data_IF_759172874682
#
_entry.id   IF_759172874682
#
_cell.length_a   1.000
_cell.length_b   1.000
_cell.length_c   1.000
_cell.angle_alpha   90.00
_cell.angle_beta   90.00
_cell.angle_gamma   90.00
#
_symmetry.space_group_name_H-M   'P 1'
#
loop_
_entity.id
_entity.type
_entity.pdbx_description
1 polymer ?
#
# COMPACT_ATOMS: atom_id res chain seq x y z
N UNK A 1 10.90 -17.06 42.66
CA UNK A 1 12.08 -15.70 41.60
C UNK A 1 12.11 -16.41 40.26
N UNK A 2 11.90 -18.13 40.30
CA UNK A 2 11.81 -18.68 39.00
C UNK A 2 10.69 -18.29 38.05
N UNK A 3 9.32 -18.37 38.59
CA UNK A 3 7.70 -17.73 37.70
C UNK A 3 7.96 -16.38 37.29
N UNK A 4 8.33 -15.31 38.36
CA UNK A 4 8.87 -13.65 37.64
C UNK A 4 9.24 -13.77 36.79
N UNK A 5 10.84 -14.10 36.39
CA UNK A 5 11.10 -14.01 35.52
C UNK A 5 10.99 -14.97 34.45
N UNK A 6 10.23 -15.90 34.41
CA UNK A 6 9.78 -16.35 33.26
C UNK A 6 8.27 -15.44 33.06
N UNK A 7 7.78 -14.70 33.64
CA UNK A 7 6.80 -13.90 33.18
C UNK A 7 7.27 -12.43 32.89
N UNK A 8 8.75 -12.18 33.24
CA UNK A 8 8.93 -11.11 32.50
C UNK A 8 9.92 -11.40 31.17
N UNK A 9 10.08 -12.33 30.83
CA UNK A 9 11.04 -13.25 30.06
C UNK A 9 9.69 -12.91 28.62
N UNK A 10 8.39 -13.92 28.83
CA UNK A 10 7.26 -13.57 28.07
C UNK A 10 6.83 -12.76 27.71
N UNK A 11 7.28 -11.30 28.83
CA UNK A 11 6.32 -10.02 28.43
C UNK A 11 7.48 -9.23 27.54
N UNK A 12 8.50 -9.29 27.85
CA UNK A 12 9.52 -8.80 27.14
C UNK A 12 9.67 -9.34 25.44
N UNK A 13 9.59 -10.76 24.76
CA UNK A 13 9.11 -11.49 24.00
C UNK A 13 8.21 -10.89 23.13
N UNK A 14 6.79 -10.55 24.03
CA UNK A 14 5.68 -9.77 23.61
C UNK A 14 5.75 -8.44 22.86
N UNK A 15 6.76 -7.78 23.31
CA UNK A 15 7.12 -6.22 22.98
C UNK A 15 7.74 -6.38 21.87
N UNK A 16 8.89 -7.37 21.67
CA UNK A 16 9.53 -7.40 20.61
C UNK A 16 9.20 -7.44 19.31
N UNK A 17 7.50 -8.11 19.63
CA UNK A 17 6.90 -8.60 17.89
C UNK A 17 6.43 -7.29 17.52
N UNK A 18 5.89 -6.46 18.51
CA UNK A 18 5.07 -4.96 17.91
C UNK A 18 6.23 -4.09 16.91
N UNK A 19 7.99 -3.97 17.24
CA UNK A 19 8.63 -3.00 16.32
C UNK A 19 9.39 -3.74 14.98
N UNK A 20 8.30 -4.86 14.67
CA UNK A 20 9.23 -5.04 12.52
C UNK A 20 7.88 -5.29 12.05
N UNK A 21 6.95 -4.14 12.34
CA UNK A 21 5.28 -4.42 11.75
C UNK A 21 5.18 -3.08 10.67
N UNK A 22 6.10 -1.93 10.11
CA UNK A 22 5.68 -0.93 10.31
C UNK A 22 5.30 -0.83 8.68
N UNK A 23 5.83 -1.67 7.48
CA UNK A 23 5.32 -2.36 6.13
C UNK A 23 4.66 -2.64 5.89
N UNK A 24 4.27 -3.94 6.97
CA UNK A 24 3.23 -4.97 6.60
C UNK A 24 2.00 -4.73 6.78
N UNK A 25 1.78 -3.54 7.48
CA UNK A 25 0.37 -3.07 7.76
C UNK A 25 -0.36 -2.79 6.94
N UNK A 26 0.44 -1.64 5.78
CA UNK A 26 -0.31 -1.49 4.91
C UNK A 26 -1.31 -2.29 3.98
N UNK A 27 -1.04 -3.28 4.04
CA UNK A 27 -1.40 -4.76 2.98
C UNK A 27 -2.77 -5.39 3.66
N UNK A 28 -2.08 -5.55 5.46
CA UNK A 28 -3.43 -6.20 6.00
C UNK A 28 -4.42 -5.87 6.35
N UNK A 29 -4.20 -4.58 6.35
CA UNK A 29 -5.46 -3.27 6.96
C UNK A 29 -5.93 -2.06 6.52
N UNK A 30 -6.38 -2.80 4.82
CA UNK A 30 -6.76 -1.97 4.04
C UNK A 30 -6.43 -0.46 3.72
N UNK A 31 -5.39 -0.33 3.79
CA UNK A 31 -4.66 1.08 3.42
C UNK A 31 -5.08 1.93 2.60
N UNK A 32 -5.29 3.17 2.55
CA UNK A 32 -5.06 4.11 1.55
C UNK A 32 -3.13 4.64 1.12
N UNK A 33 -3.17 5.18 0.02
CA UNK A 33 -2.05 5.27 -0.35
C UNK A 33 -1.97 6.28 -1.68
N UNK A 34 -1.58 7.40 -2.03
CA UNK A 34 -1.77 8.09 -3.15
C UNK A 34 0.33 7.92 -3.86
N UNK A 35 -0.04 7.03 -5.26
CA UNK A 35 0.92 7.30 -6.14
C UNK A 35 1.06 8.69 -7.21
N UNK A 36 1.90 9.53 -6.52
CA UNK A 36 2.41 10.57 -7.39
C UNK A 36 3.20 9.88 -9.18
N UNK A 37 2.68 9.87 -10.32
CA UNK A 37 3.41 9.35 -11.43
C UNK A 37 4.45 10.95 -11.80
N UNK A 38 5.16 10.05 -12.45
CA UNK A 38 6.63 11.09 -12.84
C UNK A 38 5.76 11.86 -13.82
N UNK A 39 6.29 13.24 -14.32
CA UNK A 39 5.57 13.88 -14.96
C UNK A 39 5.58 13.26 -16.75
N UNK A 40 4.18 13.88 -17.41
CA UNK A 40 4.17 13.32 -18.67
C UNK A 40 4.39 12.01 -18.80
N UNK A 41 3.87 10.80 -17.82
CA UNK A 41 3.50 9.88 -17.96
C UNK A 41 2.13 9.60 -17.69
N UNK A 42 1.27 8.53 -18.17
CA UNK A 42 0.01 8.08 -18.56
C UNK A 42 -0.47 7.09 -17.64
N UNK A 43 -1.04 6.88 -16.59
CA UNK A 43 -1.76 5.33 -16.31
C UNK A 43 -2.12 4.73 -17.68
N UNK A 44 -1.86 3.51 -17.85
CA UNK A 44 -2.83 2.13 -18.60
C UNK A 44 -3.18 1.18 -17.77
N UNK A 45 -2.46 0.73 -16.85
CA UNK A 45 -3.09 -0.78 -16.09
C UNK A 45 -2.53 -0.39 -15.11
N UNK A 46 -2.69 -0.91 -13.86
CA UNK A 46 -2.52 -0.86 -12.23
C UNK A 46 -2.88 -2.79 -11.90
N UNK A 47 -2.13 -3.03 -11.01
CA UNK A 47 -2.79 -4.16 -10.31
C UNK A 47 -1.91 -4.85 -9.04
N UNK A 48 -2.01 -5.31 -8.37
CA UNK A 48 -1.51 -5.96 -7.09
C UNK A 48 -0.81 -7.43 -7.71
N UNK A 49 0.47 -7.87 -7.77
CA UNK A 49 0.88 -8.75 -7.66
C UNK A 49 1.35 -9.39 -6.40
N UNK A 50 1.05 -10.24 -5.43
CA UNK A 50 1.83 -10.89 -4.12
C UNK A 50 1.57 -9.27 -3.07
N UNK A 51 2.74 -8.96 -2.62
CA UNK A 51 2.91 -7.92 -2.06
C UNK A 51 3.72 -6.12 -2.70
N UNK A 52 3.59 -6.79 -4.15
CA UNK A 52 3.80 -5.39 -5.12
C UNK A 52 2.89 -4.86 -5.90
N UNK A 53 2.71 -3.41 -5.94
CA UNK A 53 1.88 -3.12 -6.73
C UNK A 53 2.50 -2.77 -8.12
N UNK A 54 1.87 -3.44 -9.47
CA UNK A 54 2.47 -3.03 -10.60
C UNK A 54 1.47 -2.14 -11.42
N UNK A 55 2.38 -1.59 -11.94
CA UNK A 55 1.65 -0.41 -13.04
C UNK A 55 2.27 -0.35 -14.35
N UNK A 56 1.55 -0.01 -15.57
CA UNK A 56 2.25 0.43 -16.60
C UNK A 56 2.21 1.61 -16.88
N UNK A 57 2.57 1.92 -17.55
CA UNK A 57 2.54 3.43 -17.94
C UNK A 57 2.99 3.92 -19.34
N UNK A 58 2.78 5.04 -19.99
CA UNK A 58 2.81 5.28 -21.26
C UNK A 58 3.61 6.47 -21.39
N UNK A 59 4.43 7.26 -21.97
CA UNK A 59 4.48 9.26 -22.42
C UNK A 59 3.44 9.14 -22.77
N UNK A 60 2.70 10.64 -22.24
CA UNK A 60 1.82 11.12 -22.86
C UNK A 60 1.88 11.72 -23.85
N UNK A 61 0.96 11.75 -25.14
CA UNK A 61 1.06 12.72 -26.07
C UNK A 61 0.80 14.43 -25.89
N UNK A 62 0.76 14.88 -26.83
CA UNK A 62 0.33 16.17 -26.66
C UNK A 62 -1.50 16.30 -26.50
N UNK A 63 -2.32 15.61 -26.98
CA UNK A 63 -3.56 15.16 -27.08
C UNK A 63 -3.91 14.47 -25.59
N UNK A 64 -3.46 14.13 -24.87
CA UNK A 64 -3.73 13.62 -23.47
C UNK A 64 -3.81 14.67 -22.42
N UNK A 65 -4.76 14.45 -21.86
CA UNK A 65 -4.60 15.66 -20.20
C UNK A 65 -4.34 14.46 -18.92
N UNK A 66 -3.64 14.88 -18.34
CA UNK A 66 -3.66 14.82 -16.68
C UNK A 66 -5.05 14.46 -15.85
N UNK A 67 -4.94 12.94 -15.49
CA UNK A 67 -5.72 12.37 -14.80
C UNK A 67 -5.86 12.19 -13.15
N UNK A 68 -6.83 11.65 -12.68
CA UNK A 68 -6.70 10.85 -11.40
C UNK A 68 -7.50 10.11 -11.15
N UNK A 69 -6.76 8.67 -11.10
CA UNK A 69 -7.31 7.71 -10.68
C UNK A 69 -7.81 7.27 -9.38
N UNK A 70 -8.60 6.03 -9.02
CA UNK A 70 -8.88 5.44 -8.00
C UNK A 70 -8.44 4.12 -8.22
N UNK A 71 -7.72 3.63 -7.66
CA UNK A 71 -7.60 1.84 -7.82
C UNK A 71 -7.88 1.42 -6.61
N UNK A 72 -8.96 0.47 -6.47
CA UNK A 72 -9.80 0.31 -5.48
C UNK A 72 -9.53 -1.11 -5.48
N UNK A 73 -9.66 -2.18 -4.46
CA UNK A 73 -9.74 -3.17 -3.63
C UNK A 73 -10.80 -3.64 -3.22
N UNK A 74 -11.48 -4.65 -4.48
CA UNK A 74 -13.02 -5.04 -3.78
C UNK A 74 -12.90 -6.22 -3.37
N UNK A 75 -13.71 -7.25 -2.19
CA UNK A 75 -13.62 -8.00 -1.95
C UNK A 75 -15.18 -8.60 -1.56
N UNK A 76 -15.18 -9.76 -1.71
CA UNK A 76 -16.91 -10.13 -1.28
C UNK A 76 -17.83 -10.01 -0.01
N UNK A 77 -16.36 -9.68 0.51
CA UNK A 77 -16.81 -9.70 2.45
C UNK A 77 -16.62 -8.21 2.61
N UNK A 78 -16.10 -7.31 1.61
CA UNK A 78 -15.99 -5.57 2.23
C UNK A 78 -14.95 -5.49 3.36
N UNK A 79 -14.30 -5.84 4.08
CA UNK A 79 -13.44 -5.32 5.61
C UNK A 79 -12.56 -5.34 5.38
N UNK A 80 -11.79 -5.29 4.23
CA UNK A 80 -10.29 -5.20 3.96
C UNK A 80 -10.38 -4.57 2.05
N UNK A 81 -10.41 -2.92 2.12
CA UNK A 81 -10.30 -2.34 0.71
C UNK A 81 -9.12 -1.48 1.01
N UNK A 82 -7.95 -2.18 0.42
CA UNK A 82 -7.00 -0.94 -0.19
C UNK A 82 -7.22 0.46 -1.56
N UNK A 83 -7.06 1.20 -1.02
CA UNK A 83 -7.62 2.12 -2.17
C UNK A 83 -6.12 3.19 -2.26
N UNK A 84 -5.78 3.07 -3.71
CA UNK A 84 -4.87 3.92 -4.15
C UNK A 84 -5.00 4.80 -5.25
N UNK A 85 -4.61 6.33 -5.05
CA UNK A 85 -5.26 7.41 -5.71
C UNK A 85 -3.90 7.55 -6.79
N UNK A 86 -4.13 7.32 -7.76
CA UNK A 86 -3.35 7.87 -8.93
C UNK A 86 -3.38 9.24 -9.28
N UNK A 87 -2.10 9.88 -9.12
CA UNK A 87 -1.90 11.62 -9.78
C UNK A 87 -1.23 11.47 -10.92
N UNK A 88 -1.39 11.93 -12.34
CA UNK A 88 -1.23 12.22 -13.06
C UNK A 88 -0.57 13.53 -13.18
N UNK A 89 0.31 14.02 -13.58
CA UNK A 89 0.64 15.31 -14.19
C UNK A 89 1.60 15.75 -15.56
N UNK A 90 0.69 16.89 -16.66
CA UNK A 90 1.56 17.31 -17.42
C UNK A 90 1.91 18.70 -17.28
N UNK A 91 2.89 18.88 -18.21
CA UNK A 91 3.90 19.59 -17.83
C UNK A 91 3.86 20.30 -19.49
#
# INVERSE_FOLDING_TARGET
>A
MKKKILNLLLMGMMLMTLLTGCQSVAKSMGGSMTLKLESNQKLEEITWKDDSLWYLTRPMTENDIAETHTFQQSTDFGVFEGTVTIVETKE
#
